data_IF_850206388807
#
_entry.id   IF_850206388807
#
_cell.length_a   1.000
_cell.length_b   1.000
_cell.length_c   1.000
_cell.angle_alpha   90.00
_cell.angle_beta   90.00
_cell.angle_gamma   90.00
#
_symmetry.space_group_name_H-M   'P 1'
#
loop_
_entity.id
_entity.type
_entity.pdbx_description
1 polymer ?
#
# COMPACT_ATOMS: atom_id res chain seq x y z
N UNK A 1 -3.02 30.61 -2.58
CA UNK A 1 -2.78 29.62 -2.56
C UNK A 1 -3.49 28.47 -2.03
N UNK A 2 -3.35 27.58 -2.40
CA UNK A 2 -4.24 26.29 -2.14
C UNK A 2 -2.86 25.91 -1.27
N UNK A 3 -3.01 25.73 0.33
CA UNK A 3 -2.21 25.20 1.53
C UNK A 3 -1.74 23.58 1.05
N UNK A 4 -0.50 23.57 1.68
CA UNK A 4 0.04 22.01 1.06
C UNK A 4 -0.89 21.07 1.48
N UNK A 5 -1.87 20.66 2.29
CA UNK A 5 -2.80 19.81 2.62
C UNK A 5 -3.47 19.67 1.88
N UNK A 6 -4.43 20.93 1.17
CA UNK A 6 -5.04 20.48 0.11
C UNK A 6 -4.20 19.95 -1.14
N UNK A 7 -3.12 20.65 -1.80
CA UNK A 7 -3.05 20.41 -3.03
C UNK A 7 -2.66 18.79 -2.84
N UNK A 8 -1.96 18.35 -1.47
CA UNK A 8 -1.27 17.41 -1.67
C UNK A 8 -2.53 16.30 -1.53
N UNK A 9 -3.65 16.46 -1.03
CA UNK A 9 -4.76 15.71 -1.02
C UNK A 9 -5.45 15.52 -2.30
N UNK A 10 -5.18 16.95 -3.23
CA UNK A 10 -5.87 16.76 -4.89
C UNK A 10 -4.84 15.67 -5.30
N UNK A 11 -3.71 15.84 -4.85
CA UNK A 11 -2.54 15.07 -6.11
C UNK A 11 -2.76 13.43 -6.01
N UNK A 12 -2.70 13.03 -4.69
CA UNK A 12 -2.72 11.88 -4.12
C UNK A 12 -3.98 11.33 -4.58
N UNK A 13 -4.92 11.91 -4.65
CA UNK A 13 -6.30 11.44 -4.92
C UNK A 13 -6.70 10.61 -6.27
N UNK A 14 -5.69 12.30 -6.74
CA UNK A 14 -6.12 11.78 -8.51
C UNK A 14 -4.94 10.85 -9.43
N UNK A 15 -3.70 10.22 -8.24
CA UNK A 15 -3.02 9.55 -8.59
C UNK A 15 -3.67 7.64 -7.95
N UNK A 16 -4.42 8.41 -6.96
CA UNK A 16 -4.74 6.82 -6.04
C UNK A 16 -6.34 6.55 -7.10
N UNK A 17 -6.97 7.45 -7.50
CA UNK A 17 -7.97 7.32 -8.27
C UNK A 17 -7.36 6.74 -9.78
N UNK A 18 -6.85 7.26 -10.32
CA UNK A 18 -6.12 6.51 -11.51
C UNK A 18 -5.55 4.77 -11.64
N UNK A 19 -4.68 4.99 -10.25
CA UNK A 19 -4.19 3.91 -10.33
C UNK A 19 -5.47 2.83 -10.05
N UNK A 20 -6.69 2.86 -8.79
CA UNK A 20 -7.15 2.03 -8.68
C UNK A 20 -8.10 1.48 -9.50
N UNK A 21 -8.30 2.64 -10.18
CA UNK A 21 -9.46 2.58 -11.91
C UNK A 21 -8.88 1.56 -13.04
N UNK A 22 -7.49 2.10 -12.81
CA UNK A 22 -6.73 0.80 -13.89
C UNK A 22 -6.60 -0.33 -13.77
N UNK A 23 -6.37 -0.61 -12.16
CA UNK A 23 -6.28 -2.11 -11.94
C UNK A 23 -7.43 -2.59 -11.81
N UNK A 24 -9.04 -2.18 -11.68
CA UNK A 24 -10.39 -2.42 -11.80
C UNK A 24 -10.15 -2.65 -13.41
N UNK A 25 -10.19 -2.13 -14.74
CA UNK A 25 -10.51 -2.39 -15.55
C UNK A 25 -9.43 -3.61 -15.90
N UNK A 26 -8.25 -3.63 -15.76
CA UNK A 26 -7.14 -4.63 -16.04
C UNK A 26 -6.96 -6.12 -14.99
N UNK A 27 -7.59 -6.32 -14.13
CA UNK A 27 -7.73 -7.22 -13.23
C UNK A 27 -9.20 -8.00 -13.30
N UNK A 28 -9.89 -6.84 -13.59
CA UNK A 28 -11.61 -6.67 -14.26
C UNK A 28 -12.23 -7.40 -12.70
N UNK A 29 -11.54 -7.07 -11.38
CA UNK A 29 -12.28 -7.17 -10.33
C UNK A 29 -11.94 -5.45 -9.60
N UNK A 30 -13.04 -6.00 -8.23
CA UNK A 30 -13.15 -4.98 -7.91
C UNK A 30 -12.36 -5.51 -6.06
N UNK A 31 -11.98 -6.52 -6.17
CA UNK A 31 -11.35 -7.13 -4.80
C UNK A 31 -10.32 -6.63 -5.08
N UNK A 32 -9.32 -7.09 -6.42
CA UNK A 32 -8.14 -6.27 -6.57
C UNK A 32 -7.38 -4.86 -6.81
N UNK A 33 -8.71 -4.07 -7.17
CA UNK A 33 -9.27 -3.01 -7.19
C UNK A 33 -8.65 -1.96 -5.75
N UNK A 34 -9.46 -2.58 -5.07
CA UNK A 34 -9.52 -1.92 -3.53
C UNK A 34 -8.47 -2.27 -2.74
N UNK A 35 -8.13 -3.60 -2.79
CA UNK A 35 -6.42 -4.02 -2.17
C UNK A 35 -5.49 -2.83 -2.60
N UNK A 36 -5.52 -2.49 -3.94
CA UNK A 36 -4.16 -1.86 -4.57
C UNK A 36 -4.71 -0.23 -4.38
N UNK A 37 -5.63 0.09 -4.33
CA UNK A 37 -6.34 1.50 -3.59
C UNK A 37 -6.16 1.48 -2.30
N UNK A 38 -5.95 0.89 -1.55
CA UNK A 38 -6.10 0.49 0.41
C UNK A 38 -4.82 0.76 0.01
N UNK A 39 -3.50 0.46 -0.46
CA UNK A 39 -2.62 0.24 -0.37
C UNK A 39 -2.41 1.49 -0.68
N UNK A 40 -2.52 2.16 -1.77
CA UNK A 40 -1.64 3.39 -2.31
C UNK A 40 -2.33 4.76 -1.38
N UNK A 41 -3.35 4.43 -0.81
CA UNK A 41 -3.70 5.50 0.03
C UNK A 41 -3.22 4.92 1.48
N UNK A 42 -2.88 4.15 2.24
CA UNK A 42 -2.17 3.75 3.03
C UNK A 42 -0.66 3.73 3.30
N UNK A 43 -0.24 4.47 1.71
CA UNK A 43 1.23 4.93 1.09
C UNK A 43 1.05 6.29 1.54
N UNK A 44 0.26 6.95 1.06
CA UNK A 44 0.13 8.44 0.68
C UNK A 44 -0.30 8.92 2.05
N UNK A 45 -0.87 8.41 2.76
CA UNK A 45 -1.32 8.73 4.50
C UNK A 45 0.49 8.82 5.19
N UNK A 46 1.10 7.61 5.36
CA UNK A 46 2.00 7.44 5.70
C UNK A 46 3.45 8.82 5.14
N UNK A 47 3.35 8.99 3.75
CA UNK A 47 4.04 10.39 3.23
C UNK A 47 3.63 11.37 3.73
N UNK A 48 2.35 11.47 3.74
CA UNK A 48 1.84 13.15 4.50
C UNK A 48 2.02 13.47 6.10
N UNK A 49 2.24 12.29 7.07
CA UNK A 49 3.01 12.07 7.92
C UNK A 49 4.23 12.74 8.17
N UNK A 50 5.12 11.90 7.03
CA UNK A 50 6.59 11.98 7.11
C UNK A 50 7.31 13.60 6.69
N UNK A 51 6.14 14.18 5.77
CA UNK A 51 6.48 15.46 5.20
C UNK A 51 6.19 16.27 6.10
N UNK A 52 5.18 16.12 7.11
CA UNK A 52 5.17 16.82 8.17
C UNK A 52 5.98 17.14 9.46
N UNK A 53 6.80 16.25 9.34
CA UNK A 53 7.70 15.51 10.36
C UNK A 53 9.28 15.57 10.07
N UNK A 54 9.73 17.09 10.33
CA UNK A 54 11.03 17.44 9.57
C UNK A 54 12.34 16.52 10.02
N UNK A 55 11.87 16.42 11.66
CA UNK A 55 13.27 16.16 12.41
C UNK A 55 13.31 14.52 12.91
N UNK A 56 11.38 14.03 12.17
CA UNK A 56 11.90 12.55 13.03
C UNK A 56 10.93 11.30 11.48
N UNK A 57 10.90 11.61 10.30
CA UNK A 57 10.96 11.52 9.14
C UNK A 57 11.31 10.12 8.88
N UNK A 58 12.60 9.69 9.12
CA UNK A 58 13.01 8.32 9.19
C UNK A 58 13.02 7.47 9.94
N UNK A 59 12.49 8.00 11.69
CA UNK A 59 12.67 7.02 12.47
C UNK A 59 11.43 6.86 12.26
N UNK A 60 10.31 7.74 12.38
CA UNK A 60 9.12 7.03 11.94
C UNK A 60 8.67 6.33 10.56
N UNK A 61 9.41 6.55 9.52
CA UNK A 61 9.26 5.41 8.54
C UNK A 61 9.88 4.44 8.00
N UNK A 62 10.90 4.10 9.23
CA UNK A 62 11.55 2.71 9.81
C UNK A 62 10.83 2.45 10.34
N UNK A 63 9.69 2.51 11.53
CA UNK A 63 8.94 1.86 11.94
C UNK A 63 7.81 1.52 11.03
N UNK A 64 6.94 2.32 10.28
CA UNK A 64 5.81 1.88 9.42
C UNK A 64 6.52 0.97 8.58
N UNK A 65 7.92 0.72 8.37
CA UNK A 65 8.61 -0.23 7.17
C UNK A 65 8.80 -1.55 8.43
N UNK A 66 9.09 -1.44 9.19
CA UNK A 66 9.12 -2.59 10.10
C UNK A 66 7.96 -3.18 10.44
N UNK A 67 6.94 -2.36 11.00
CA UNK A 67 5.49 -2.84 10.73
C UNK A 67 4.62 -3.59 9.59
N UNK A 68 4.95 -3.07 8.75
CA UNK A 68 4.55 -3.48 7.21
C UNK A 68 5.09 -4.69 6.95
N UNK A 69 6.82 -4.62 7.28
CA UNK A 69 7.02 -6.17 7.16
C UNK A 69 6.39 -7.13 8.15
N UNK A 70 6.56 -6.94 9.46
CA UNK A 70 5.81 -7.70 10.39
C UNK A 70 4.64 -8.15 9.74
N UNK A 71 3.77 -6.92 9.59
CA UNK A 71 2.43 -7.95 8.91
C UNK A 71 1.94 -8.95 7.79
N UNK A 72 3.05 -8.02 6.91
CA UNK A 72 3.67 -9.32 5.61
C UNK A 72 3.88 -10.65 6.31
N UNK A 73 5.10 -10.80 6.97
CA UNK A 73 5.30 -12.23 7.25
C UNK A 73 4.05 -12.67 8.24
N UNK A 74 3.69 -11.95 8.99
CA UNK A 74 2.41 -12.70 9.65
C UNK A 74 1.30 -13.56 8.97
N UNK A 75 1.02 -12.33 7.81
CA UNK A 75 -0.30 -12.81 6.49
C UNK A 75 0.79 -14.11 5.87
N UNK A 76 1.86 -13.85 5.43
CA UNK A 76 2.42 -15.15 5.03
C UNK A 76 2.55 -16.31 5.63
N UNK A 77 2.81 -16.54 7.01
CA UNK A 77 3.03 -17.53 7.99
C UNK A 77 2.51 -18.93 7.76
N UNK A 78 1.44 -19.02 6.93
CA UNK A 78 0.99 -19.87 6.60
C UNK A 78 0.55 -20.47 5.52
N UNK A 79 1.52 -19.51 4.43
CA UNK A 79 1.22 -19.96 2.98
C UNK A 79 1.90 -21.19 2.93
N UNK A 80 1.22 -22.76 2.25
CA UNK A 80 1.83 -23.23 2.47
C UNK A 80 3.11 -23.70 1.08
N UNK A 81 4.14 -23.21 1.41
CA UNK A 81 5.23 -22.59 0.13
C UNK A 81 5.45 -23.97 -0.88
N UNK A 82 5.08 -24.91 -0.44
CA UNK A 82 5.41 -26.26 -0.76
C UNK A 82 4.48 -27.78 -1.45
N UNK A 83 3.38 -27.21 -0.88
CA UNK A 83 2.57 -28.68 -1.95
C UNK A 83 2.60 -28.77 -3.03
N UNK A 84 3.74 -29.01 -4.11
CA UNK A 84 3.97 -29.89 -5.13
C UNK A 84 4.03 -31.17 -4.52
N UNK A 85 2.84 -31.81 -4.59
CA UNK A 85 2.33 -33.67 -4.89
C UNK A 85 2.97 -34.17 -6.10
N UNK A 86 4.05 -34.54 -5.77
CA UNK A 86 4.75 -35.54 -6.64
C UNK A 86 3.35 -36.19 -7.02
N UNK A 87 2.99 -36.76 -8.65
CA UNK A 87 1.83 -37.13 -9.11
C UNK A 87 2.45 -38.99 -8.84
N UNK A 88 1.57 -39.89 -8.59
CA UNK A 88 2.01 -41.13 -8.25
C UNK A 88 1.80 -42.07 -10.00
N UNK A 89 2.78 -42.42 -9.69
CA UNK A 89 3.05 -43.69 -11.17
C UNK A 89 2.10 -44.48 -11.05
#
# INVERSE_FOLDING_TARGET
VIGFAAAYLLASAAIAGLVTLYTKAVLRGWRPALIVGGLLAALYAALYVLLGLENLSLLIGSLMLFAALAAVMYATRNLDWGHADPAPE
#
